data_IF_422052400903
#
_entry.id   IF_422052400903
#
_cell.length_a   1.000
_cell.length_b   1.000
_cell.length_c   1.000
_cell.angle_alpha   90.00
_cell.angle_beta   90.00
_cell.angle_gamma   90.00
#
_symmetry.space_group_name_H-M   'P 1'
#
loop_
_entity.id
_entity.type
_entity.pdbx_description
1 polymer ?
#
# COMPACT_ATOMS: atom_id res chain seq x y z
N UNK A 1 -2.24 21.47 7.88
CA UNK A 1 -3.55 21.63 8.80
C UNK A 1 -3.87 19.99 9.24
N UNK A 2 -3.69 19.36 7.63
CA UNK A 2 -4.90 18.24 8.48
C UNK A 2 -4.25 17.46 9.76
N UNK A 3 -2.91 16.88 9.01
CA UNK A 3 -1.31 16.23 10.03
C UNK A 3 -1.94 17.06 11.74
N UNK A 4 -2.11 18.21 12.11
CA UNK A 4 -2.07 18.76 13.47
C UNK A 4 -3.75 18.58 14.10
N UNK A 5 -4.69 18.16 13.11
CA UNK A 5 -5.50 18.23 13.64
C UNK A 5 -5.52 16.57 13.90
N UNK A 6 -5.43 16.01 13.31
CA UNK A 6 -5.17 14.30 13.36
C UNK A 6 -4.07 14.05 14.37
N UNK A 7 -2.92 14.74 14.65
CA UNK A 7 -2.46 14.30 16.09
C UNK A 7 -2.57 14.60 17.29
N UNK A 8 -3.96 15.92 16.68
CA UNK A 8 -4.10 15.85 18.75
C UNK A 8 -5.71 14.49 19.26
N UNK A 9 -6.09 14.46 18.20
CA UNK A 9 -6.91 14.07 17.86
C UNK A 9 -6.91 12.26 18.05
N UNK A 10 -6.70 11.82 17.08
CA UNK A 10 -6.39 10.12 16.46
C UNK A 10 -4.88 9.94 16.80
N UNK A 11 -4.11 10.57 16.89
CA UNK A 11 -2.77 9.26 17.51
C UNK A 11 -2.84 9.19 18.81
N UNK A 12 -3.26 10.22 20.20
CA UNK A 12 -3.19 9.71 21.31
C UNK A 12 -4.26 8.23 21.55
N UNK A 13 -5.50 8.25 20.47
CA UNK A 13 -6.94 7.31 20.64
C UNK A 13 -6.21 5.93 20.22
N UNK A 14 -4.95 6.00 19.01
CA UNK A 14 -4.28 5.03 18.60
C UNK A 14 -3.06 4.35 19.49
N UNK A 15 -2.46 5.22 20.34
CA UNK A 15 -1.88 5.35 21.33
C UNK A 15 -2.29 4.45 22.98
N UNK A 16 -3.83 4.41 22.66
CA UNK A 16 -4.68 3.73 23.60
C UNK A 16 -4.76 2.20 22.96
N UNK A 17 -4.27 2.07 21.73
CA UNK A 17 -4.48 0.82 21.42
C UNK A 17 -2.95 0.06 21.64
N UNK A 18 -1.94 0.08 22.57
CA UNK A 18 -0.42 -0.13 22.77
C UNK A 18 0.50 -0.12 21.56
N UNK A 19 -0.30 1.00 20.36
CA UNK A 19 0.13 1.24 19.32
C UNK A 19 1.59 2.16 19.57
N UNK A 20 3.14 2.01 19.47
CA UNK A 20 4.21 3.16 19.73
C UNK A 20 3.96 4.28 19.35
N UNK A 21 3.78 5.44 20.58
CA UNK A 21 3.42 6.70 19.88
C UNK A 21 3.81 7.50 18.30
N UNK A 22 5.36 7.09 18.21
CA UNK A 22 6.21 7.22 17.21
C UNK A 22 5.16 6.52 15.75
N UNK A 23 4.98 5.42 15.60
CA UNK A 23 3.75 4.84 14.82
C UNK A 23 2.33 5.22 14.43
N UNK A 24 2.24 5.58 15.30
CA UNK A 24 0.76 6.60 15.40
C UNK A 24 0.93 8.18 15.06
N UNK A 25 2.38 8.59 15.21
CA UNK A 25 2.44 10.17 14.56
C UNK A 25 2.41 9.83 13.33
N UNK A 26 3.11 9.12 12.70
CA UNK A 26 3.60 8.41 11.53
C UNK A 26 2.46 7.61 10.54
N UNK A 27 1.57 6.83 11.77
CA UNK A 27 0.07 6.96 10.84
C UNK A 27 -0.61 7.74 10.24
N UNK A 28 -0.69 8.98 11.10
CA UNK A 28 -2.00 10.43 11.07
C UNK A 28 -0.93 11.40 9.86
N UNK A 29 0.33 11.20 10.44
CA UNK A 29 1.26 11.79 9.27
C UNK A 29 0.72 11.71 7.94
N UNK A 30 1.47 10.45 7.31
CA UNK A 30 1.01 9.75 6.46
C UNK A 30 -0.51 9.91 5.93
N UNK A 31 -1.86 9.49 6.20
CA UNK A 31 -2.85 10.02 5.93
C UNK A 31 -3.22 11.45 6.01
N UNK A 32 -2.49 12.68 6.81
CA UNK A 32 -2.36 13.87 6.31
C UNK A 32 -1.84 14.17 5.14
N UNK A 33 -1.04 13.40 4.56
CA UNK A 33 -0.17 13.75 3.36
C UNK A 33 -1.37 12.90 2.56
N UNK A 34 -1.61 11.90 2.60
CA UNK A 34 -2.41 11.37 1.52
C UNK A 34 -4.11 11.81 1.36
N UNK A 35 -4.85 12.64 2.23
CA UNK A 35 -5.80 12.93 2.30
C UNK A 35 -5.65 14.31 1.56
N UNK A 36 -5.07 14.66 0.69
CA UNK A 36 -4.60 15.60 -0.95
C UNK A 36 -4.92 14.52 -1.81
N UNK A 37 -5.17 13.19 -2.11
CA UNK A 37 -5.60 12.52 -3.31
C UNK A 37 -6.99 12.68 -3.04
N UNK A 38 -7.78 12.74 -2.44
CA UNK A 38 -9.23 12.71 -2.81
C UNK A 38 -10.11 14.25 -3.38
N UNK A 39 -11.07 13.80 -4.11
CA UNK A 39 -11.57 14.68 -4.80
C UNK A 39 -12.64 15.31 -3.67
N UNK A 40 -12.93 15.97 -3.28
CA UNK A 40 -12.87 17.37 -4.11
C UNK A 40 -11.25 18.13 -4.15
N UNK A 41 -10.27 18.07 -2.84
CA UNK A 41 -8.87 18.75 -2.42
C UNK A 41 -7.99 18.15 -2.97
N UNK A 42 -7.98 17.44 -4.06
CA UNK A 42 -6.77 16.62 -5.03
C UNK A 42 -6.24 18.20 -5.86
N UNK A 43 -5.50 18.91 -5.25
CA UNK A 43 -5.01 20.03 -6.31
C UNK A 43 -3.65 19.99 -7.31
N UNK A 44 -2.96 18.79 -6.87
CA UNK A 44 -2.06 18.20 -8.36
C UNK A 44 -2.68 18.15 -8.97
N UNK A 45 -3.43 16.96 -9.07
CA UNK A 45 -4.21 16.23 -10.32
C UNK A 45 -5.05 17.42 -10.66
N UNK A 46 -5.94 18.64 -10.17
CA UNK A 46 -6.34 19.13 -10.91
C UNK A 46 -5.54 20.19 -11.49
N UNK A 47 -4.51 20.57 -11.06
CA UNK A 47 -3.70 21.19 -12.03
C UNK A 47 -2.77 20.40 -12.95
N UNK A 48 -2.81 19.04 -12.76
CA UNK A 48 -2.12 18.91 -13.86
C UNK A 48 -3.35 18.57 -15.14
N UNK A 49 -4.86 18.26 -14.70
CA UNK A 49 -5.64 18.26 -15.59
C UNK A 49 -6.24 19.73 -16.16
N UNK A 50 -5.80 20.69 -15.74
CA UNK A 50 -5.85 22.41 -16.71
C UNK A 50 -4.52 22.37 -17.38
N UNK A 51 -3.21 22.13 -17.41
CA UNK A 51 -2.39 21.88 -17.97
C UNK A 51 -2.89 21.17 -19.07
N UNK A 52 -3.00 19.70 -19.28
CA UNK A 52 -3.47 18.92 -20.18
C UNK A 52 -4.86 18.72 -21.21
N UNK A 53 -5.65 19.63 -20.50
CA UNK A 53 -7.08 20.35 -20.78
C UNK A 53 -8.27 19.08 -20.66
N UNK A 54 -7.44 18.69 -19.73
CA UNK A 54 -9.15 17.13 -19.13
C UNK A 54 -10.18 17.69 -17.92
N UNK A 55 -10.85 17.10 -17.71
CA UNK A 55 -12.16 17.26 -16.84
C UNK A 55 -11.08 17.22 -14.78
N UNK A 56 -11.11 17.90 -14.29
CA UNK A 56 -10.36 18.09 -13.18
C UNK A 56 -10.84 17.38 -12.53
N UNK A 57 -12.55 17.04 -12.40
CA UNK A 57 -13.13 16.02 -11.24
C UNK A 57 -12.90 14.57 -11.91
N UNK A 58 -13.16 14.09 -12.73
CA UNK A 58 -12.38 12.83 -13.64
C UNK A 58 -10.81 12.43 -13.38
N UNK A 59 -10.09 13.68 -13.67
CA UNK A 59 -8.96 13.29 -13.43
C UNK A 59 -8.45 13.09 -11.84
N UNK A 60 -9.29 13.45 -11.11
CA UNK A 60 -9.13 13.59 -9.75
C UNK A 60 -9.79 11.96 -8.91
N UNK A 61 -10.86 11.52 -9.34
CA UNK A 61 -11.80 10.02 -9.52
C UNK A 61 -10.24 9.13 -9.74
N UNK A 62 -9.51 9.26 -10.96
CA UNK A 62 -8.78 8.26 -11.74
C UNK A 62 -7.20 8.48 -11.13
N UNK A 63 -6.77 9.56 -10.15
CA UNK A 63 -5.93 9.65 -10.00
C UNK A 63 -5.90 9.12 -8.06
N UNK A 64 -7.45 8.86 -7.66
CA UNK A 64 -7.85 8.73 -6.65
C UNK A 64 -7.40 6.72 -6.60
N UNK A 65 -8.46 6.15 -8.10
CA UNK A 65 -8.40 4.91 -8.33
C UNK A 65 -7.11 4.07 -8.05
N UNK A 66 -5.61 4.99 -8.93
CA UNK A 66 -4.69 4.26 -8.74
C UNK A 66 -4.08 4.74 -7.21
N UNK A 67 -4.57 5.55 -6.87
CA UNK A 67 -3.53 5.70 -5.24
C UNK A 67 -4.50 4.87 -3.89
N UNK A 68 -5.69 4.26 -4.37
CA UNK A 68 -5.78 3.25 -3.49
C UNK A 68 -4.96 1.72 -2.94
N UNK A 69 -4.25 1.60 -3.65
CA UNK A 69 -3.39 0.70 -3.22
C UNK A 69 -2.22 1.24 -1.64
N UNK A 70 -2.06 2.13 -2.12
CA UNK A 70 -1.49 3.42 -1.16
C UNK A 70 -1.97 3.31 0.21
N UNK A 71 -3.23 3.27 0.70
CA UNK A 71 -3.75 3.06 1.43
C UNK A 71 -3.44 2.20 2.49
N UNK A 72 -2.99 1.32 1.79
CA UNK A 72 -3.06 -0.14 2.91
C UNK A 72 -1.81 -0.51 3.85
N UNK A 73 -0.82 1.21 2.96
CA UNK A 73 0.99 1.51 3.58
C UNK A 73 0.95 1.73 5.02
N UNK A 74 -0.35 2.68 5.84
CA UNK A 74 -0.25 2.68 7.06
C UNK A 74 -0.33 1.70 8.15
N UNK A 75 -1.11 0.92 7.50
CA UNK A 75 -1.49 -0.26 8.40
C UNK A 75 -0.77 -1.39 8.44
N UNK A 76 0.48 -1.67 7.28
CA UNK A 76 1.72 -2.04 7.34
C UNK A 76 2.84 -2.17 8.42
N UNK A 77 3.15 -0.70 8.47
CA UNK A 77 3.86 -0.11 10.10
C UNK A 77 3.48 -0.40 10.93
N UNK A 78 2.23 -0.35 11.29
CA UNK A 78 1.26 -0.36 12.39
C UNK A 78 1.73 -1.84 12.55
N UNK A 79 1.57 -2.60 11.71
CA UNK A 79 1.49 -4.44 11.92
C UNK A 79 3.12 -4.94 12.04
N UNK A 80 3.90 -4.09 11.20
CA UNK A 80 5.44 -4.50 11.13
C UNK A 80 6.46 -3.18 11.20
N UNK A 81 6.16 -2.91 12.81
CA UNK A 81 6.92 -1.57 12.81
C UNK A 81 8.59 -1.83 12.64
N UNK A 82 9.00 -2.83 12.12
CA UNK A 82 10.24 -3.03 11.34
C UNK A 82 10.56 -1.77 10.09
N UNK A 83 9.57 -1.57 9.40
CA UNK A 83 9.41 -1.01 8.36
C UNK A 83 9.61 0.56 8.52
N UNK A 84 9.38 1.11 10.16
CA UNK A 84 9.98 2.13 10.63
C UNK A 84 11.28 2.03 11.24
N UNK A 85 11.78 0.92 10.50
CA UNK A 85 12.93 0.83 11.96
C UNK A 85 13.51 0.94 13.20
N UNK A 86 12.04 0.20 13.96
CA UNK A 86 11.48 0.24 15.37
C UNK A 86 11.27 -0.70 15.87
N UNK A 87 11.97 -1.20 16.62
CA UNK A 87 11.85 -2.22 17.53
C UNK A 87 10.94 -1.82 18.61
N UNK A 88 9.88 -2.52 18.80
CA UNK A 88 8.70 -1.75 20.53
C UNK A 88 8.92 -3.11 20.92
N UNK A 89 9.21 -3.88 20.72
CA UNK A 89 9.44 -5.49 22.20
C UNK A 89 9.84 -4.89 23.14
N UNK A 90 9.32 -5.12 24.41
CA UNK A 90 9.47 -5.06 25.85
C UNK A 90 9.64 -3.26 26.20
N UNK A 91 9.07 -2.51 25.17
CA UNK A 91 9.41 -1.11 25.93
C UNK A 91 8.04 -0.81 26.15
N UNK A 92 7.84 0.30 26.60
CA UNK A 92 6.60 0.78 27.04
C UNK A 92 6.53 1.92 25.78
N UNK A 93 4.77 1.96 25.60
CA UNK A 93 4.22 2.73 24.35
C UNK A 93 4.85 4.31 23.54
N UNK A 94 4.83 4.91 25.07
CA UNK A 94 5.61 6.07 25.33
C UNK A 94 6.87 6.26 25.01
N UNK A 95 7.59 5.19 25.19
CA UNK A 95 9.25 5.08 24.67
C UNK A 95 9.60 5.90 23.33
N UNK A 96 10.66 6.95 23.90
CA UNK A 96 11.04 7.92 23.19
C UNK A 96 12.31 7.32 22.11
N UNK A 97 12.66 6.32 22.48
CA UNK A 97 14.03 5.92 21.61
C UNK A 97 13.60 4.37 21.49
N UNK A 98 14.11 3.83 20.55
CA UNK A 98 13.54 2.63 19.95
C UNK A 98 14.85 2.08 19.39
N UNK A 99 14.93 0.61 20.06
CA UNK A 99 16.20 -0.21 19.32
C UNK A 99 16.18 -0.72 18.10
N UNK A 100 17.43 -0.47 17.15
CA UNK A 100 16.97 -0.71 15.88
C UNK A 100 16.75 -2.17 15.45
N UNK A 101 15.57 -2.87 14.94
CA UNK A 101 15.30 -4.33 14.49
C UNK A 101 16.59 -4.97 13.97
N UNK A 102 16.49 -6.34 13.98
CA UNK A 102 17.53 -6.71 13.09
C UNK A 102 17.29 -6.65 11.17
N UNK A 103 18.74 -6.10 11.16
CA UNK A 103 18.28 -6.13 9.93
C UNK A 103 17.47 -6.92 8.60
N UNK A 104 17.82 -8.16 8.40
CA UNK A 104 16.61 -9.50 8.22
C UNK A 104 15.30 -8.75 8.50
N UNK A 105 14.81 -8.04 9.33
CA UNK A 105 13.45 -8.09 9.64
C UNK A 105 13.10 -6.92 8.78
N UNK A 106 14.00 -5.76 8.54
CA UNK A 106 14.02 -4.56 8.31
C UNK A 106 13.60 -4.78 6.87
N UNK A 107 14.91 -5.89 5.68
CA UNK A 107 14.91 -5.95 4.78
C UNK A 107 14.04 -6.68 4.08
N UNK A 108 13.13 -8.11 5.08
CA UNK A 108 12.26 -8.38 4.89
C UNK A 108 10.79 -7.93 4.42
N UNK A 109 10.74 -6.80 5.57
CA UNK A 109 9.32 -6.09 5.83
C UNK A 109 9.26 -5.08 4.40
N UNK A 110 10.55 -4.24 4.07
CA UNK A 110 10.52 -3.85 2.64
C UNK A 110 10.67 -4.18 1.68
N UNK A 111 10.84 -5.71 1.61
CA UNK A 111 10.43 -6.75 0.40
C UNK A 111 8.98 -7.09 0.25
N UNK A 112 8.63 -7.88 1.35
CA UNK A 112 7.10 -8.13 0.99
C UNK A 112 6.30 -6.78 1.23
N UNK A 113 6.42 -6.06 1.90
CA UNK A 113 5.55 -4.76 1.67
C UNK A 113 5.91 -4.32 -0.45
N UNK A 114 6.78 -3.83 -0.48
CA UNK A 114 6.74 -3.55 -2.13
C UNK A 114 5.76 -4.51 -2.96
N UNK A 115 6.84 -5.85 -2.64
CA UNK A 115 5.80 -6.84 -3.88
C UNK A 115 4.36 -7.06 -3.28
N UNK A 116 3.80 -6.56 -2.22
CA UNK A 116 2.45 -6.66 -1.17
C UNK A 116 1.95 -5.64 -2.56
N UNK A 117 1.83 -4.39 -2.08
CA UNK A 117 1.89 -2.94 -2.86
C UNK A 117 1.66 -3.17 -4.17
N UNK A 118 2.39 -3.83 -4.86
CA UNK A 118 2.55 -4.20 -6.40
C UNK A 118 1.65 -4.81 -6.49
N UNK A 119 0.99 -6.01 -5.85
CA UNK A 119 0.20 -7.08 -6.14
C UNK A 119 -1.04 -6.97 -6.06
N UNK A 120 -1.24 -5.62 -4.50
CA UNK A 120 -2.45 -4.96 -4.88
C UNK A 120 -2.69 -4.04 -5.61
N UNK A 121 -1.86 -3.08 -6.39
CA UNK A 121 -1.87 -2.32 -7.79
C UNK A 121 -2.35 -2.83 -8.86
N UNK A 122 -1.70 -3.99 -8.62
CA UNK A 122 -2.48 -4.72 -10.01
C UNK A 122 -3.55 -5.45 -9.98
N UNK A 123 -4.25 -5.63 -8.58
CA UNK A 123 -5.49 -6.44 -8.78
C UNK A 123 -6.39 -5.46 -8.63
N UNK A 124 -6.34 -4.10 -7.78
CA UNK A 124 -6.74 -2.75 -8.17
C UNK A 124 -7.46 -2.29 -9.89
N UNK A 125 -6.10 -1.93 -10.53
CA UNK A 125 -6.32 -1.50 -11.99
C UNK A 125 -6.49 -2.79 -12.76
N UNK A 126 -6.66 -4.32 -12.47
CA UNK A 126 -6.91 -5.40 -13.15
C UNK A 126 -5.80 -5.50 -14.58
N UNK A 127 -5.03 -5.08 -14.22
CA UNK A 127 -3.93 -5.12 -15.55
C UNK A 127 -2.23 -5.35 -14.75
N UNK A 128 -1.31 -6.43 -15.09
CA UNK A 128 -0.58 -6.44 -15.04
C UNK A 128 1.04 -6.26 -16.80
N UNK A 129 0.71 -7.31 -17.03
CA UNK A 129 0.94 -7.44 -18.32
C UNK A 129 -0.31 -7.52 -19.42
N UNK A 130 -0.99 -8.29 -19.02
CA UNK A 130 -2.52 -8.40 -19.72
C UNK A 130 -3.26 -8.26 -18.61
N UNK A 131 -4.65 -8.40 -19.55
CA UNK A 131 -5.85 -7.67 -18.81
C UNK A 131 -6.39 -9.33 -17.83
N UNK A 132 -6.68 -8.97 -16.77
CA UNK A 132 -7.12 -10.02 -15.89
C UNK A 132 -8.52 -10.08 -15.58
N UNK A 133 -8.86 -11.22 -15.21
CA UNK A 133 -10.44 -11.71 -14.87
C UNK A 133 -10.64 -11.53 -13.30
N UNK A 134 -11.78 -11.13 -13.28
CA UNK A 134 -12.11 -10.61 -11.74
C UNK A 134 -12.14 -11.71 -10.64
N UNK A 135 -12.05 -13.23 -11.20
CA UNK A 135 -11.34 -13.87 -10.47
C UNK A 135 -10.10 -14.04 -10.07
N UNK A 136 -9.13 -13.74 -11.00
CA UNK A 136 -8.00 -13.59 -10.87
C UNK A 136 -7.11 -12.16 -9.62
N UNK A 137 -7.87 -11.43 -9.76
CA UNK A 137 -7.65 -10.12 -9.42
C UNK A 137 -8.14 -10.50 -7.89
N UNK A 138 -9.48 -10.61 -7.54
CA UNK A 138 -9.65 -11.32 -6.12
C UNK A 138 -8.46 -12.14 -5.37
N UNK A 139 -8.30 -13.01 -6.13
CA UNK A 139 -7.09 -14.33 -6.06
C UNK A 139 -6.07 -13.32 -5.36
N UNK A 140 -5.10 -12.41 -6.65
CA UNK A 140 -4.49 -11.61 -6.37
C UNK A 140 -4.33 -10.46 -4.97
N UNK A 141 -5.41 -10.06 -4.86
CA UNK A 141 -6.02 -8.74 -4.23
C UNK A 141 -5.56 -10.08 -2.65
N UNK A 142 -6.07 -10.94 -2.05
CA UNK A 142 -5.90 -11.85 -1.07
C UNK A 142 -4.70 -12.27 -1.27
N UNK A 143 -3.87 -12.35 -2.03
CA UNK A 143 -2.39 -13.02 -2.15
C UNK A 143 -1.27 -11.60 -1.58
N UNK A 144 -1.94 -10.43 -2.30
CA UNK A 144 -1.11 -9.25 -1.86
C UNK A 144 -1.29 -9.09 -0.25
N UNK A 145 -2.79 -9.24 0.15
CA UNK A 145 -2.91 -8.86 1.85
C UNK A 145 -2.49 -10.21 3.02
N UNK A 146 -2.31 -11.09 2.29
CA UNK A 146 -1.59 -11.79 3.35
C UNK A 146 -0.12 -12.10 2.93
N UNK A 147 -0.02 -11.51 2.19
CA UNK A 147 2.05 -11.19 1.84
C UNK A 147 2.41 -9.69 2.80
N UNK A 148 1.20 -8.84 2.69
CA UNK A 148 1.27 -7.73 3.91
C UNK A 148 1.01 -8.39 4.96
N UNK A 149 0.63 -9.35 5.58
CA UNK A 149 0.52 -9.27 7.29
C UNK A 149 1.56 -10.30 7.50
N UNK A 150 2.21 -9.43 8.43
CA UNK A 150 3.67 -10.50 9.19
C UNK A 150 3.78 -11.79 9.31
N UNK A 151 3.92 -12.55 8.68
CA UNK A 151 3.72 -13.79 9.13
C UNK A 151 5.02 -14.69 8.07
N UNK A 152 5.18 -16.21 8.78
CA UNK A 152 6.22 -16.77 7.65
C UNK A 152 5.51 -17.50 6.51
N UNK A 153 4.54 -17.97 7.29
CA UNK A 153 3.53 -18.97 6.66
C UNK A 153 2.52 -18.29 5.57
N UNK A 154 2.03 -16.95 5.94
CA UNK A 154 1.01 -16.15 5.33
C UNK A 154 1.87 -15.64 4.05
N UNK A 155 2.98 -14.95 4.73
CA UNK A 155 3.83 -14.05 3.18
C UNK A 155 4.43 -15.79 2.63
N UNK A 156 4.86 -16.45 2.82
CA UNK A 156 5.05 -17.94 1.73
C UNK A 156 3.73 -17.66 0.94
N UNK A 157 2.85 -18.21 1.61
CA UNK A 157 1.35 -18.46 0.81
C UNK A 157 1.05 -17.29 -0.25
N UNK A 158 1.22 -15.84 0.39
CA UNK A 158 0.75 -14.65 -0.50
C UNK A 158 1.59 -14.74 -1.41
N UNK A 159 3.16 -14.57 -1.03
CA UNK A 159 3.84 -15.01 -2.24
C UNK A 159 4.19 -16.22 -3.38
N UNK A 160 3.41 -17.08 -3.15
CA UNK A 160 2.98 -18.58 -3.76
C UNK A 160 2.13 -17.68 -5.19
N UNK A 161 1.01 -17.04 -4.67
CA UNK A 161 -0.41 -17.02 -5.12
C UNK A 161 -0.20 -15.70 -5.82
N UNK A 162 0.99 -14.54 -5.39
CA UNK A 162 1.15 -13.40 -6.53
C UNK A 162 2.02 -13.80 -7.67
N UNK A 163 2.80 -14.43 -7.10
CA UNK A 163 4.23 -15.35 -8.39
C UNK A 163 2.98 -16.21 -9.45
N UNK A 164 2.11 -17.25 -8.89
CA UNK A 164 1.71 -17.56 -9.65
C UNK A 164 0.48 -17.07 -10.90
N UNK A 165 0.00 -16.53 -9.84
CA UNK A 165 -0.60 -15.24 -10.87
C UNK A 165 -0.17 -14.51 -11.90
N UNK A 166 0.71 -13.80 -11.54
CA UNK A 166 1.79 -13.05 -12.24
C UNK A 166 2.22 -13.92 -13.40
N UNK A 167 2.74 -15.15 -13.36
CA UNK A 167 3.12 -15.67 -14.29
C UNK A 167 1.85 -16.77 -15.35
N UNK A 168 1.11 -16.64 -14.83
CA UNK A 168 -0.37 -16.49 -15.81
C UNK A 168 -0.36 -15.91 -16.50
N UNK A 169 -0.24 -14.53 -15.91
CA UNK A 169 -0.75 -13.00 -16.26
C UNK A 169 -0.14 -12.76 -17.84
N UNK A 170 1.84 -13.08 -17.49
CA UNK A 170 2.35 -13.42 -18.44
C UNK A 170 2.51 -14.51 -19.74
N UNK A 171 2.03 -15.40 -19.29
CA UNK A 171 1.41 -16.07 -20.24
C UNK A 171 0.43 -16.22 -21.18
N UNK A 172 -0.43 -15.66 -20.47
CA UNK A 172 -1.90 -15.48 -21.06
C UNK A 172 -1.35 -14.08 -21.77
N UNK A 173 -1.12 -13.34 -21.29
CA UNK A 173 -0.65 -12.22 -22.33
C UNK A 173 0.38 -12.07 -24.00
N UNK A 174 1.16 -13.10 -23.69
CA UNK A 174 2.03 -13.87 -25.21
C UNK A 174 0.83 -14.26 -25.97
N UNK A 175 -0.24 -14.82 -25.56
CA UNK A 175 -1.55 -15.72 -26.57
C UNK A 175 -1.84 -14.71 -27.14
N UNK A 176 -2.13 -13.54 -26.51
CA UNK A 176 -2.98 -12.56 -27.44
C UNK A 176 -2.14 -11.71 -28.65
N UNK A 177 -0.73 -11.61 -28.35
CA UNK A 177 -0.51 -11.01 -29.13
C UNK A 177 0.16 -11.77 -30.51
N UNK A 178 -0.64 -12.92 -31.02
CA UNK A 178 -0.20 -12.96 -32.36
C UNK A 178 -0.64 -12.35 -33.35
N UNK A 179 0.47 -11.96 -34.31
CA UNK A 179 0.39 -10.82 -35.26
C UNK A 179 -0.66 -10.72 -35.78
N UNK A 180 -1.58 -9.18 -36.16
CA UNK A 180 -2.67 -9.38 -36.93
C UNK A 180 -1.46 -8.97 -38.35
N UNK A 181 -1.50 -10.58 -39.16
CA UNK A 181 -1.15 -10.38 -40.45
C UNK A 181 -1.90 -9.18 -40.97
N UNK A 182 -1.71 -8.14 -41.52
CA UNK A 182 -2.28 -7.66 -42.50
C UNK A 182 -1.15 -6.54 -43.49
#
# INVERSE_FOLDING_TARGET
PAYIITATMAAPALAGFNIPILAAHMFVFYFGVFANITPPVCLAAFAGAGISGGDPMKTGFLSLKLALAGFIVPFMFIYNPAMLMIDPTGLAVTAKEFPLPPIIDIVTAVVTSVIGVIGLSAALEGYFKGSMNTITRIILAIGALLLIYPGLITGLIGGVIILGIALLNMKNSKTAVQPLNV
#
